data_IF_897359402669
#
_entry.id   IF_897359402669
#
_cell.length_a   1.000
_cell.length_b   1.000
_cell.length_c   1.000
_cell.angle_alpha   90.00
_cell.angle_beta   90.00
_cell.angle_gamma   90.00
#
_symmetry.space_group_name_H-M   'P 1'
#
loop_
_entity.id
_entity.type
_entity.pdbx_description
1 polymer ?
#
# COMPACT_ATOMS: atom_id res chain seq x y z
N UNK A 1 -14.09 24.27 46.70
CA UNK A 1 -13.37 23.52 45.48
C UNK A 1 -11.59 24.11 45.33
N UNK A 2 -11.19 23.06 44.84
CA UNK A 2 -9.76 23.63 44.82
C UNK A 2 -8.74 24.01 44.06
N UNK A 3 -7.82 25.26 43.72
CA UNK A 3 -7.58 25.62 42.50
C UNK A 3 -7.69 25.12 41.41
N UNK A 4 -6.80 23.85 41.57
CA UNK A 4 -6.72 22.79 40.23
C UNK A 4 -7.91 22.34 39.67
N UNK A 5 -8.74 22.43 40.43
CA UNK A 5 -10.78 21.63 39.85
C UNK A 5 -11.20 23.07 38.91
N UNK A 6 -10.86 23.96 39.54
CA UNK A 6 -11.40 25.35 39.18
C UNK A 6 -10.54 25.35 37.74
N UNK A 7 -9.10 25.11 37.79
CA UNK A 7 -8.33 25.66 36.49
C UNK A 7 -8.58 24.63 35.55
N UNK A 8 -8.76 23.34 35.96
CA UNK A 8 -8.92 22.33 34.61
C UNK A 8 -10.62 22.37 33.84
N UNK A 9 -11.31 22.84 35.28
CA UNK A 9 -12.91 22.82 34.51
C UNK A 9 -12.87 23.50 33.73
N UNK A 10 -12.91 25.47 34.20
CA UNK A 10 -13.27 26.49 33.77
C UNK A 10 -12.24 26.58 32.10
N UNK A 11 -10.76 26.49 32.37
CA UNK A 11 -9.64 26.06 31.06
C UNK A 11 -10.31 25.45 29.83
N UNK A 12 -10.87 24.38 30.67
CA UNK A 12 -10.99 23.67 29.35
C UNK A 12 -12.46 23.81 28.47
N UNK A 13 -13.31 24.25 29.82
CA UNK A 13 -14.64 24.84 29.13
C UNK A 13 -14.27 25.98 28.18
N UNK A 14 -13.23 26.93 28.15
CA UNK A 14 -12.60 28.27 27.65
C UNK A 14 -12.16 27.58 26.21
N UNK A 15 -10.89 26.58 26.33
CA UNK A 15 -10.71 25.86 25.40
C UNK A 15 -11.88 25.39 23.64
N UNK A 16 -12.57 24.90 24.13
CA UNK A 16 -13.26 23.94 24.05
C UNK A 16 -14.94 25.17 23.23
N UNK A 17 -14.68 26.25 24.03
CA UNK A 17 -15.72 27.52 23.00
C UNK A 17 -15.19 27.74 22.32
N UNK A 18 -13.68 28.50 22.65
CA UNK A 18 -12.43 28.77 21.65
C UNK A 18 -12.72 27.85 20.08
N UNK A 19 -12.27 26.38 20.40
CA UNK A 19 -12.82 25.81 19.63
C UNK A 19 -13.81 25.80 18.54
N UNK A 20 -14.95 25.79 19.30
CA UNK A 20 -16.59 26.12 18.53
C UNK A 20 -16.46 27.51 17.72
N UNK A 21 -15.79 28.50 18.21
CA UNK A 21 -16.31 29.55 18.20
C UNK A 21 -14.83 29.50 16.61
N UNK A 22 -14.08 29.31 16.83
CA UNK A 22 -12.72 29.13 15.37
C UNK A 22 -13.40 28.33 14.26
N UNK A 23 -14.25 27.45 14.65
CA UNK A 23 -14.59 26.25 13.74
C UNK A 23 -15.43 26.35 12.51
N UNK A 24 -14.96 26.81 11.37
CA UNK A 24 -15.05 27.15 9.86
C UNK A 24 -16.49 26.55 9.37
N UNK A 25 -16.64 25.31 10.17
CA UNK A 25 -18.01 24.54 9.46
C UNK A 25 -19.04 24.24 10.74
N UNK A 26 -18.85 25.40 11.60
CA UNK A 26 -20.52 26.02 12.35
C UNK A 26 -20.14 24.98 13.49
N UNK A 27 -19.24 24.15 13.84
CA UNK A 27 -19.25 23.40 15.08
C UNK A 27 -18.69 21.99 14.50
N UNK A 28 -19.17 21.29 13.71
CA UNK A 28 -19.17 19.94 13.23
C UNK A 28 -18.01 19.63 13.47
N UNK A 29 -16.41 20.25 12.97
CA UNK A 29 -15.15 19.84 13.15
C UNK A 29 -14.67 19.69 14.97
N UNK A 30 -15.37 21.18 15.79
CA UNK A 30 -15.23 20.69 17.22
C UNK A 30 -16.02 19.84 17.94
N UNK A 31 -17.13 19.22 17.23
CA UNK A 31 -18.24 17.95 17.55
C UNK A 31 -17.36 16.67 17.39
N UNK A 32 -16.70 16.43 16.34
CA UNK A 32 -15.89 14.69 16.42
C UNK A 32 -14.76 15.04 16.72
N UNK A 33 -13.91 16.23 17.32
CA UNK A 33 -12.85 16.06 18.31
C UNK A 33 -13.26 16.33 19.49
N UNK A 34 -14.66 16.36 20.53
CA UNK A 34 -14.92 16.27 21.02
C UNK A 34 -15.52 14.74 21.46
N UNK A 35 -16.18 14.31 20.38
CA UNK A 35 -15.88 12.59 20.31
C UNK A 35 -15.16 12.42 20.38
N UNK A 36 -14.08 12.54 20.09
CA UNK A 36 -12.49 11.97 20.46
C UNK A 36 -12.34 12.04 21.66
N UNK A 37 -12.50 13.15 22.13
CA UNK A 37 -12.23 12.88 23.74
C UNK A 37 -13.20 12.52 24.76
N UNK A 38 -14.45 12.45 24.49
CA UNK A 38 -15.25 11.57 25.29
C UNK A 38 -14.72 10.28 24.92
N UNK A 39 -14.36 9.45 23.94
CA UNK A 39 -13.89 8.31 23.91
C UNK A 39 -12.82 8.04 24.82
N UNK A 40 -11.79 9.34 24.70
CA UNK A 40 -10.43 9.04 26.17
C UNK A 40 -11.09 9.12 27.80
N UNK A 41 -12.59 9.89 27.23
CA UNK A 41 -12.84 9.69 28.96
C UNK A 41 -13.15 8.53 29.08
N UNK A 42 -14.11 7.96 28.69
CA UNK A 42 -14.71 6.89 29.15
C UNK A 42 -13.62 5.95 28.90
N UNK A 43 -12.75 5.56 28.23
CA UNK A 43 -11.62 4.45 28.80
C UNK A 43 -10.85 4.58 29.70
N UNK A 44 -10.52 5.72 30.14
CA UNK A 44 -9.88 6.37 31.77
C UNK A 44 -10.88 6.12 32.72
N UNK A 45 -12.02 6.49 32.52
CA UNK A 45 -12.91 5.95 33.06
C UNK A 45 -13.87 4.57 34.05
N UNK A 46 -13.47 3.54 32.51
CA UNK A 46 -13.43 2.16 32.42
C UNK A 46 -12.59 1.51 33.24
N UNK A 47 -10.87 1.93 32.75
CA UNK A 47 -9.61 1.67 33.37
C UNK A 47 -9.62 2.06 34.74
N UNK A 48 -9.95 2.97 35.45
CA UNK A 48 -10.36 3.57 36.56
C UNK A 48 -11.26 2.46 37.61
N UNK A 49 -12.20 1.59 37.23
CA UNK A 49 -13.26 1.06 37.44
C UNK A 49 -12.65 -0.35 37.65
N UNK A 50 -12.09 -0.53 36.57
CA UNK A 50 -11.99 -1.92 35.85
C UNK A 50 -10.85 -2.37 36.78
N UNK A 51 -10.01 -1.33 36.99
CA UNK A 51 -8.63 -1.25 38.39
C UNK A 51 -9.04 -1.78 39.63
N UNK A 52 -9.93 -0.63 40.24
CA UNK A 52 -10.84 -1.10 41.42
C UNK A 52 -11.28 -2.20 41.37
N UNK A 53 -12.09 -2.85 40.90
CA UNK A 53 -12.66 -4.02 40.36
C UNK A 53 -12.02 -5.24 40.44
N UNK A 54 -10.99 -5.50 39.73
CA UNK A 54 -9.26 -6.17 40.38
C UNK A 54 -8.87 -6.27 41.19
N UNK A 55 -8.85 -5.52 42.18
CA UNK A 55 -7.99 -5.30 43.24
C UNK A 55 -9.02 -5.15 44.45
N UNK A 56 -10.08 -5.68 44.56
CA UNK A 56 -11.43 -5.63 45.48
C UNK A 56 -11.48 -6.93 46.43
N UNK A 57 -10.69 -7.82 46.26
CA UNK A 57 -10.67 -8.93 47.04
C UNK A 57 -9.66 -9.56 48.28
N UNK A 58 -9.98 -9.88 49.23
CA UNK A 58 -8.77 -9.66 49.98
C UNK A 58 -7.27 -10.34 49.73
N UNK A 59 -7.37 -10.97 48.73
CA UNK A 59 -5.43 -11.80 48.54
C UNK A 59 -5.28 -10.39 47.66
N UNK A 60 -5.41 -9.65 46.78
CA UNK A 60 -5.06 -8.65 45.99
C UNK A 60 -5.48 -7.28 46.61
N UNK A 61 -5.90 -6.87 47.91
CA UNK A 61 -6.42 -5.73 48.25
C UNK A 61 -5.10 -4.40 48.06
N UNK A 62 -5.31 -3.93 47.40
CA UNK A 62 -4.74 -2.80 46.75
C UNK A 62 -4.00 -1.78 48.12
N UNK A 63 -4.59 -1.21 48.74
CA UNK A 63 -4.45 -0.31 50.04
C UNK A 63 -3.46 -1.30 50.90
N UNK A 64 -3.86 -2.57 51.58
CA UNK A 64 -2.87 -3.26 52.09
C UNK A 64 -1.56 -3.72 51.31
N UNK A 65 -1.44 -3.57 49.96
CA UNK A 65 -0.21 -4.39 49.11
C UNK A 65 0.20 -2.77 48.94
N UNK A 66 -0.20 -1.77 48.82
CA UNK A 66 0.50 -0.12 48.56
C UNK A 66 0.97 0.25 50.19
N UNK A 67 0.41 0.06 51.24
CA UNK A 67 0.79 -0.24 52.65
C UNK A 67 2.08 -0.85 52.88
N UNK A 68 2.24 -2.25 52.12
CA UNK A 68 3.56 -3.07 52.64
C UNK A 68 4.62 -2.53 51.65
N UNK A 69 4.15 -2.04 50.54
CA UNK A 69 5.47 -1.58 49.63
C UNK A 69 5.79 -0.47 50.21
N UNK A 70 4.70 0.20 50.51
CA UNK A 70 5.66 1.41 51.37
C UNK A 70 6.72 1.35 52.11
N UNK A 71 6.70 0.56 52.73
CA UNK A 71 7.87 0.22 53.95
C UNK A 71 9.09 0.44 53.37
N UNK A 72 9.79 0.15 52.20
CA UNK A 72 10.75 0.68 51.38
C UNK A 72 10.82 1.73 50.11
N UNK A 73 11.60 1.96 49.62
CA UNK A 73 11.79 2.85 48.23
C UNK A 73 11.75 2.17 47.02
N UNK A 74 12.48 0.92 47.06
CA UNK A 74 12.27 -0.59 45.94
C UNK A 74 10.89 -1.29 46.12
N UNK A 75 10.36 -0.77 47.31
CA UNK A 75 8.82 -1.74 47.18
C UNK A 75 7.52 -0.80 46.84
N UNK A 76 7.77 0.85 47.22
CA UNK A 76 7.14 1.62 46.57
C UNK A 76 7.18 1.84 45.06
N UNK A 77 8.48 1.61 44.73
CA UNK A 77 8.49 1.79 43.26
C UNK A 77 8.10 0.63 42.45
N UNK A 78 8.16 -0.82 43.04
CA UNK A 78 7.49 -2.10 42.10
C UNK A 78 6.11 -1.86 41.99
N UNK A 79 5.20 -1.27 43.16
CA UNK A 79 4.28 -1.23 43.32
C UNK A 79 3.01 -0.29 42.14
N UNK A 80 4.24 0.99 41.87
CA UNK A 80 4.37 1.92 41.03
C UNK A 80 3.80 1.56 39.62
N UNK A 81 5.07 0.85 39.37
CA UNK A 81 5.17 0.07 37.99
C UNK A 81 4.48 -0.75 37.58
N UNK A 82 3.50 -1.67 39.27
CA UNK A 82 2.61 -2.69 38.48
C UNK A 82 1.48 -2.23 38.40
N UNK A 83 0.69 -1.29 38.91
CA UNK A 83 -0.22 -0.08 38.55
C UNK A 83 -0.29 0.19 36.95
N UNK A 84 0.99 0.96 36.49
CA UNK A 84 1.59 1.37 35.26
C UNK A 84 0.99 0.53 34.20
N UNK A 85 1.56 -0.73 34.55
CA UNK A 85 1.18 -1.92 33.68
C UNK A 85 -0.06 -2.23 33.19
N UNK A 86 -1.12 -2.17 34.66
CA UNK A 86 -2.31 -2.93 34.72
C UNK A 86 -3.42 -1.48 33.87
N UNK A 87 -2.39 -0.25 34.27
CA UNK A 87 -3.49 0.64 33.25
C UNK A 87 -3.05 0.70 32.05
N UNK A 88 -1.96 0.12 31.73
CA UNK A 88 -1.63 0.15 30.40
C UNK A 88 -2.17 -0.82 29.48
N UNK A 89 -2.51 -1.99 30.51
CA UNK A 89 -3.09 -3.02 29.27
C UNK A 89 -4.88 -2.91 29.41
N UNK A 90 -5.45 -2.02 30.06
CA UNK A 90 -6.91 -2.07 30.70
C UNK A 90 -7.01 -0.17 29.52
N UNK A 91 -6.13 0.12 29.31
CA UNK A 91 -6.40 1.39 28.36
C UNK A 91 -5.99 0.63 26.57
N UNK A 92 -5.22 -0.42 26.57
CA UNK A 92 -5.06 -0.94 25.62
C UNK A 92 -6.29 -1.23 25.04
N UNK A 93 -6.94 -2.23 25.58
CA UNK A 93 -8.77 -2.66 25.22
C UNK A 93 -8.99 -1.65 24.15
N UNK A 94 -8.89 -0.65 24.79
CA UNK A 94 -9.65 0.54 23.68
C UNK A 94 -8.51 1.82 22.75
N UNK A 95 -7.01 0.73 22.67
CA UNK A 95 -6.51 1.23 21.36
C UNK A 95 -7.38 0.81 20.42
N UNK A 96 -7.51 1.61 19.18
CA UNK A 96 -7.66 1.27 18.08
C UNK A 96 -6.98 0.02 17.51
N UNK A 97 -6.90 -0.95 17.24
CA UNK A 97 -6.34 -1.69 16.77
C UNK A 97 -5.59 -1.28 15.54
N UNK A 98 -4.29 -0.96 15.24
CA UNK A 98 -3.77 -0.50 14.50
C UNK A 98 -3.82 -1.58 12.76
N UNK A 99 -4.93 -1.42 12.74
CA UNK A 99 -5.58 -2.36 11.30
C UNK A 99 -4.41 -1.52 10.05
N UNK A 100 -3.48 -2.03 10.35
CA UNK A 100 -2.90 -2.09 8.93
C UNK A 100 -3.59 -2.37 7.46
N UNK A 101 -3.64 -1.39 6.38
CA UNK A 101 -4.39 -1.65 5.14
C UNK A 101 -4.23 -3.12 5.04
N UNK A 102 -5.58 -4.34 4.80
CA UNK A 102 -5.13 -4.69 4.31
C UNK A 102 -4.82 -5.47 2.79
N UNK A 103 -3.32 -5.42 2.29
CA UNK A 103 -3.34 -5.92 0.95
C UNK A 103 -4.36 -6.39 0.09
N UNK A 104 -4.85 -7.43 0.52
CA UNK A 104 -5.91 -8.51 -0.09
C UNK A 104 -7.70 -7.41 -0.33
N UNK A 105 -7.67 -6.54 1.00
CA UNK A 105 -9.06 -6.37 0.54
C UNK A 105 -9.21 -4.56 0.64
N UNK A 106 -8.17 -3.72 1.07
CA UNK A 106 -7.93 -2.59 1.03
C UNK A 106 -7.62 -2.02 0.01
N UNK A 107 -8.48 -1.12 -0.93
CA UNK A 107 -8.22 -0.60 -1.98
C UNK A 107 -8.07 1.33 -2.00
N UNK A 108 -6.59 1.15 -2.68
CA UNK A 108 -6.30 2.65 -1.97
C UNK A 108 -7.08 4.35 -2.59
N UNK A 109 -7.26 5.00 -1.85
CA UNK A 109 -8.48 5.99 -1.75
C UNK A 109 -8.34 6.34 -3.32
N UNK A 110 -6.89 6.80 -3.73
CA UNK A 110 -7.03 7.34 -5.09
C UNK A 110 -6.96 6.52 -6.13
N UNK A 111 -7.14 5.21 -6.07
CA UNK A 111 -7.92 3.98 -7.03
C UNK A 111 -9.01 4.41 -7.18
N UNK A 112 -9.91 4.46 -6.13
CA UNK A 112 -11.09 5.29 -6.49
C UNK A 112 -11.53 6.01 -7.57
N UNK A 113 -10.34 7.20 -7.36
CA UNK A 113 -10.54 8.84 -8.51
C UNK A 113 -10.28 7.90 -9.90
N UNK A 114 -9.16 6.79 -10.14
CA UNK A 114 -8.87 6.97 -11.68
C UNK A 114 -9.49 5.25 -12.29
N UNK A 115 -10.24 4.33 -11.18
CA UNK A 115 -10.45 3.17 -11.57
C UNK A 115 -11.09 3.12 -12.74
N UNK A 116 -11.89 4.37 -12.90
CA UNK A 116 -12.89 4.61 -13.75
C UNK A 116 -12.45 4.95 -15.51
N UNK A 117 -11.41 5.38 -15.11
CA UNK A 117 -10.68 6.22 -16.44
C UNK A 117 -9.69 4.90 -16.95
N UNK A 118 -9.64 4.48 -16.03
CA UNK A 118 -8.59 3.33 -16.03
C UNK A 118 -9.81 2.02 -17.19
N UNK A 119 -10.60 1.80 -16.55
CA UNK A 119 -12.07 0.92 -17.08
C UNK A 119 -12.45 1.53 -18.89
N UNK A 120 -12.61 2.79 -18.60
CA UNK A 120 -12.73 3.54 -19.87
C UNK A 120 -11.45 2.64 -21.31
N UNK A 121 -10.53 3.26 -20.42
CA UNK A 121 -8.95 2.80 -21.52
C UNK A 121 -8.82 1.49 -21.95
N UNK A 122 -9.29 0.84 -20.98
CA UNK A 122 -9.51 -0.83 -21.21
C UNK A 122 -10.49 -1.30 -22.05
N UNK A 123 -11.91 -0.55 -21.79
CA UNK A 123 -12.74 -1.28 -22.32
C UNK A 123 -12.45 -0.86 -24.11
N UNK A 124 -12.07 0.77 -24.23
CA UNK A 124 -11.52 1.45 -26.06
C UNK A 124 -10.43 0.57 -26.73
N UNK A 125 -9.20 -0.06 -25.71
CA UNK A 125 -8.26 -0.88 -26.40
C UNK A 125 -8.07 -2.26 -25.86
N UNK A 126 -8.73 -2.78 -25.41
CA UNK A 126 -8.76 -4.05 -25.01
C UNK A 126 -9.97 -4.89 -24.31
N UNK A 127 -11.30 -4.43 -25.02
CA UNK A 127 -12.50 -5.07 -24.58
C UNK A 127 -12.44 -6.12 -24.18
N UNK A 128 -11.81 -7.49 -24.31
CA UNK A 128 -11.86 -9.23 -24.23
C UNK A 128 -10.79 -8.94 -23.18
N UNK A 129 -10.42 -8.18 -22.39
CA UNK A 129 -9.45 -8.55 -21.19
C UNK A 129 -10.15 -10.03 -20.53
N UNK A 130 -9.52 -10.60 -20.44
CA UNK A 130 -9.98 -11.82 -19.63
C UNK A 130 -9.64 -12.08 -18.15
N UNK A 131 -9.06 -10.83 -17.55
CA UNK A 131 -9.19 -10.43 -15.83
C UNK A 131 -9.19 -9.14 -15.94
N UNK A 132 -10.16 -8.09 -16.22
CA UNK A 132 -9.38 -6.41 -16.33
C UNK A 132 -9.05 -6.26 -14.85
N UNK A 133 -9.45 -6.58 -13.79
CA UNK A 133 -9.02 -6.22 -12.45
C UNK A 133 -7.22 -6.22 -12.38
N UNK A 134 -6.63 -7.16 -13.22
CA UNK A 134 -4.90 -7.00 -13.23
C UNK A 134 -4.07 -6.07 -13.61
N UNK A 135 -4.84 -5.27 -14.05
CA UNK A 135 -4.03 -3.95 -14.22
C UNK A 135 -4.53 -2.85 -13.89
N UNK A 136 -5.42 -2.86 -12.67
CA UNK A 136 -5.44 -2.37 -11.62
C UNK A 136 -4.70 -3.05 -10.30
N UNK A 137 -4.35 -4.44 -10.13
CA UNK A 137 -3.43 -4.51 -9.65
C UNK A 137 -1.98 -4.43 -9.52
N UNK A 138 -1.86 -4.39 -11.34
CA UNK A 138 -0.55 -4.11 -11.54
C UNK A 138 -0.16 -2.43 -11.17
N UNK A 139 -1.25 -1.61 -11.33
CA UNK A 139 -0.90 -0.29 -11.15
C UNK A 139 -0.98 0.15 -9.53
N UNK A 140 -1.30 -1.16 -8.72
CA UNK A 140 -0.87 -0.88 -7.26
C UNK A 140 0.65 -1.56 -6.98
N UNK A 141 1.00 -2.48 -7.88
CA UNK A 141 2.07 -3.09 -7.83
C UNK A 141 3.30 -1.90 -8.10
N UNK A 142 3.27 -1.38 -8.94
CA UNK A 142 4.22 -0.18 -9.85
C UNK A 142 4.28 0.75 -9.02
N UNK A 143 3.11 1.00 -8.12
CA UNK A 143 2.68 3.16 -7.52
C UNK A 143 3.25 2.75 -6.46
N UNK A 144 2.79 2.20 -5.51
CA UNK A 144 2.64 2.33 -3.65
C UNK A 144 3.36 1.28 -3.52
N UNK A 145 4.62 2.18 -2.69
CA UNK A 145 5.07 2.17 -1.69
C UNK A 145 4.52 1.36 -0.60
N UNK A 146 2.97 1.68 0.03
CA UNK A 146 2.36 1.48 0.80
C UNK A 146 1.12 2.02 0.61
N UNK A 147 0.09 1.03 0.94
CA UNK A 147 -1.53 1.33 0.21
C UNK A 147 -1.78 2.59 0.84
N UNK A 148 -1.49 3.04 1.97
CA UNK A 148 -1.63 4.45 2.29
C UNK A 148 -0.99 5.67 1.87
N UNK A 149 0.55 5.40 1.27
CA UNK A 149 1.07 5.99 0.57
C UNK A 149 1.05 7.18 -0.15
N UNK A 150 1.36 8.22 0.05
CA UNK A 150 0.64 9.61 -1.05
C UNK A 150 0.99 9.02 -2.61
N UNK A 151 2.10 8.45 -3.17
CA UNK A 151 2.14 8.01 -4.34
C UNK A 151 1.39 6.96 -4.64
N UNK A 152 0.54 6.48 -4.20
CA UNK A 152 -0.09 5.01 -4.45
C UNK A 152 -1.20 5.36 -5.51
N UNK A 153 -1.03 4.95 -6.36
CA UNK A 153 -2.47 5.29 -7.23
C UNK A 153 -2.68 6.72 -7.65
N UNK A 154 -1.24 7.51 -7.67
CA UNK A 154 -0.76 8.89 -8.14
C UNK A 154 -0.50 9.05 -9.43
N UNK A 155 -0.67 9.91 -10.18
CA UNK A 155 -0.12 10.08 -11.54
C UNK A 155 0.64 11.19 -11.32
N UNK A 156 0.73 11.67 -10.33
CA UNK A 156 2.04 12.84 -9.94
C UNK A 156 3.26 11.98 -9.38
N UNK A 157 3.31 10.66 -9.31
CA UNK A 157 4.38 9.77 -8.78
C UNK A 157 5.44 9.83 -8.84
N UNK A 158 6.34 9.98 -8.79
CA UNK A 158 8.26 10.33 -9.46
C UNK A 158 8.84 9.63 -8.81
N UNK A 159 9.81 9.00 -9.23
CA UNK A 159 11.27 8.26 -8.57
C UNK A 159 11.98 9.19 -9.76
N UNK A 160 12.78 10.03 -9.01
CA UNK A 160 13.86 11.16 -9.64
C UNK A 160 15.30 10.57 -8.93
N UNK A 161 16.15 9.92 -9.58
CA UNK A 161 17.35 10.15 -9.20
C UNK A 161 18.40 10.68 -10.51
N UNK A 162 19.83 10.90 -9.81
CA UNK A 162 20.68 11.04 -11.09
C UNK A 162 20.77 9.92 -12.66
N UNK A 163 20.12 8.41 -12.61
CA UNK A 163 20.25 7.20 -13.50
C UNK A 163 19.00 7.23 -13.84
N UNK A 164 17.85 7.93 -13.19
CA UNK A 164 16.53 7.38 -13.77
C UNK A 164 15.47 8.35 -13.76
N UNK A 165 14.39 8.62 -14.01
CA UNK A 165 13.47 9.58 -13.97
C UNK A 165 12.08 8.19 -13.79
N UNK A 166 11.05 7.41 -13.17
CA UNK A 166 10.30 6.91 -12.95
C UNK A 166 8.89 7.87 -13.03
N UNK A 167 7.57 7.60 -13.78
CA UNK A 167 6.90 9.06 -13.62
C UNK A 167 5.40 7.69 -13.79
N UNK A 168 4.65 8.10 -13.02
CA UNK A 168 2.85 8.25 -12.92
C UNK A 168 2.55 6.82 -12.31
N UNK A 169 1.59 6.34 -12.81
CA UNK A 169 0.77 5.00 -12.55
C UNK A 169 1.46 3.87 -12.23
N UNK A 170 2.00 3.91 -13.71
CA UNK A 170 3.25 2.21 -14.32
C UNK A 170 4.70 2.94 -14.68
N UNK A 171 4.88 3.86 -13.63
CA UNK A 171 6.24 4.08 -13.63
C UNK A 171 6.99 4.32 -15.01
N UNK A 172 6.53 4.88 -15.91
CA UNK A 172 7.53 5.25 -17.36
C UNK A 172 8.74 5.78 -16.82
N UNK A 173 9.70 4.74 -17.53
CA UNK A 173 10.87 5.30 -17.15
C UNK A 173 11.95 6.35 -18.72
N UNK A 174 12.32 7.03 -18.38
CA UNK A 174 13.63 7.48 -19.00
C UNK A 174 15.24 7.58 -17.85
N UNK A 175 15.95 6.41 -18.56
CA UNK A 175 17.40 6.31 -17.90
C UNK A 175 18.82 6.81 -18.39
N UNK A 176 19.65 7.65 -17.64
CA UNK A 176 20.58 8.27 -18.11
C UNK A 176 22.56 7.58 -17.92
N UNK A 177 22.97 7.81 -18.54
CA UNK A 177 24.82 7.54 -18.38
C UNK A 177 25.19 8.58 -17.25
N UNK A 178 26.12 8.17 -16.99
CA UNK A 178 27.00 8.93 -15.73
C UNK A 178 27.33 10.15 -16.16
N UNK A 179 27.51 10.44 -17.82
CA UNK A 179 27.60 11.92 -18.29
C UNK A 179 26.36 12.86 -18.92
N UNK A 180 24.90 12.06 -18.17
CA UNK A 180 24.10 12.71 -18.57
C UNK A 180 22.97 12.42 -19.54
N UNK A 181 24.14 11.73 -20.67
CA UNK A 181 23.24 11.18 -22.25
C UNK A 181 22.23 10.48 -21.64
N UNK A 182 21.01 10.15 -22.28
CA UNK A 182 19.64 9.30 -22.29
C UNK A 182 20.54 7.91 -22.82
N UNK A 183 20.39 6.89 -21.85
CA UNK A 183 20.50 5.37 -22.18
C UNK A 183 19.19 4.87 -22.96
N UNK A 184 17.90 4.89 -22.29
CA UNK A 184 16.92 4.54 -23.12
C UNK A 184 15.55 5.53 -22.41
N UNK A 185 14.55 5.40 -23.11
CA UNK A 185 13.56 6.47 -22.99
C UNK A 185 12.10 5.48 -23.41
N UNK A 186 11.54 4.69 -22.10
CA UNK A 186 10.18 3.72 -22.76
C UNK A 186 8.99 4.58 -23.02
N UNK A 187 8.91 6.09 -22.52
CA UNK A 187 7.78 6.82 -23.07
C UNK A 187 8.08 7.74 -24.54
N UNK A 188 9.57 7.63 -24.71
CA UNK A 188 8.84 7.76 -26.15
C UNK A 188 9.17 6.39 -27.69
N UNK A 189 9.64 5.59 -26.39
CA UNK A 189 9.61 4.16 -27.59
C UNK A 189 8.06 3.59 -27.60
N UNK A 190 6.73 3.84 -26.31
CA UNK A 190 5.43 3.80 -26.29
C UNK A 190 5.00 4.66 -27.26
N UNK A 191 5.33 5.82 -27.56
CA UNK A 191 4.86 6.60 -28.38
C UNK A 191 5.26 6.45 -29.56
N UNK A 192 6.30 5.93 -30.57
CA UNK A 192 6.99 5.58 -31.99
C UNK A 192 5.94 4.33 -31.94
N UNK A 193 5.42 3.38 -31.31
CA UNK A 193 4.90 2.24 -31.08
C UNK A 193 3.33 2.58 -31.30
N UNK A 194 2.78 3.41 -30.31
CA UNK A 194 0.93 3.84 -30.37
C UNK A 194 0.54 5.05 -30.73
N UNK A 195 -0.09 5.49 -31.79
CA UNK A 195 -0.30 6.42 -32.19
C UNK A 195 -1.34 7.07 -31.49
N UNK A 196 -1.83 6.66 -30.55
CA UNK A 196 -2.91 6.98 -29.64
C UNK A 196 -2.15 7.48 -28.38
N UNK A 197 -0.86 7.53 -28.38
CA UNK A 197 0.21 8.22 -27.14
C UNK A 197 0.79 9.28 -27.79
N UNK A 198 0.29 10.16 -29.29
CA UNK A 198 1.02 10.35 -29.83
C UNK A 198 1.23 12.12 -28.75
N UNK A 199 0.89 12.34 -28.28
CA UNK A 199 0.35 13.64 -27.46
C UNK A 199 1.09 13.75 -26.21
N UNK A 200 1.77 12.53 -25.79
CA UNK A 200 2.54 11.76 -24.30
C UNK A 200 3.73 12.68 -24.63
N UNK A 201 4.01 13.36 -23.84
CA UNK A 201 5.77 13.76 -23.53
C UNK A 201 5.79 14.13 -22.15
N UNK A 202 7.31 13.60 -21.83
CA UNK A 202 7.97 14.41 -20.18
C UNK A 202 7.29 15.88 -20.06
N UNK A 203 6.62 16.70 -21.20
CA UNK A 203 6.63 18.06 -20.08
C UNK A 203 5.20 17.72 -19.38
N UNK A 204 4.04 16.82 -20.46
CA UNK A 204 2.87 16.39 -19.79
C UNK A 204 2.32 15.10 -19.02
N UNK A 205 3.77 14.54 -18.98
CA UNK A 205 4.01 13.18 -18.10
C UNK A 205 2.64 13.14 -16.86
N UNK A 206 3.44 13.73 -15.91
CA UNK A 206 2.57 14.24 -14.85
C UNK A 206 0.83 14.43 -14.74
N UNK A 207 0.69 15.17 -15.70
CA UNK A 207 -0.74 16.18 -15.84
C UNK A 207 -1.68 14.98 -16.52
N UNK A 208 -1.25 13.99 -17.49
CA UNK A 208 -1.95 13.32 -18.56
C UNK A 208 -2.31 11.90 -17.98
N UNK A 209 -2.95 11.55 -16.77
CA UNK A 209 -3.05 10.48 -15.96
C UNK A 209 -3.85 9.16 -17.34
N UNK A 210 -4.66 9.88 -18.26
CA UNK A 210 -5.65 9.22 -19.30
C UNK A 210 -4.44 8.36 -19.69
N UNK A 211 -3.13 8.96 -20.44
CA UNK A 211 -2.08 8.44 -21.03
C UNK A 211 -1.14 7.50 -20.48
N UNK A 212 -0.89 7.92 -19.26
CA UNK A 212 -0.49 6.72 -18.42
C UNK A 212 -1.55 5.28 -18.37
N UNK A 213 -2.68 5.57 -18.34
CA UNK A 213 -3.23 4.48 -17.87
C UNK A 213 -3.76 3.85 -19.23
N UNK A 214 -3.54 4.40 -20.41
CA UNK A 214 -3.51 3.80 -21.80
C UNK A 214 -2.06 3.36 -22.22
N UNK A 215 -1.42 3.74 -21.30
CA UNK A 215 0.20 2.89 -21.90
C UNK A 215 -0.06 1.60 -21.54
N UNK A 216 -0.27 1.78 -20.40
CA UNK A 216 -0.38 0.35 -19.86
C UNK A 216 -1.36 -0.66 -19.80
N UNK A 217 -2.75 -0.24 -20.39
CA UNK A 217 -3.35 -1.22 -21.03
C UNK A 217 -2.64 -1.63 -21.78
N UNK A 218 -2.34 -0.78 -23.29
CA UNK A 218 -2.03 -1.20 -24.84
C UNK A 218 -0.53 -2.05 -24.58
N UNK A 219 0.65 -1.60 -23.89
CA UNK A 219 1.09 -2.26 -23.45
C UNK A 219 1.15 -3.98 -22.43
N UNK A 220 0.49 -4.12 -21.46
CA UNK A 220 0.09 -5.76 -21.24
C UNK A 220 -0.76 -6.04 -22.24
N UNK A 221 -1.54 -5.38 -23.25
CA UNK A 221 -2.66 -6.09 -24.14
C UNK A 221 -1.25 -6.98 -25.45
N UNK A 222 -0.06 -6.18 -26.18
CA UNK A 222 0.46 -6.37 -26.54
C UNK A 222 1.58 -7.50 -26.23
N UNK A 223 2.51 -7.20 -24.76
CA UNK A 223 2.91 -8.49 -24.18
C UNK A 223 1.85 -9.71 -24.24
N UNK A 224 0.35 -9.66 -24.09
CA UNK A 224 -0.42 -10.75 -23.87
C UNK A 224 -0.64 -11.58 -25.27
N UNK A 225 -0.60 -10.89 -26.29
CA UNK A 225 -0.82 -11.17 -27.48
C UNK A 225 0.57 -11.48 -28.19
N UNK A 226 1.47 -11.14 -27.93
CA UNK A 226 3.03 -11.66 -28.15
C UNK A 226 3.20 -12.97 -27.62
N UNK A 227 2.32 -13.43 -26.65
CA UNK A 227 2.77 -14.73 -25.69
C UNK A 227 1.41 -16.08 -26.37
N UNK A 228 0.74 -15.47 -27.21
CA UNK A 228 -0.60 -16.29 -28.19
C UNK A 228 -0.70 -17.77 -27.89
N UNK A 229 0.94 -17.89 -28.06
CA UNK A 229 1.47 -19.58 -28.15
C UNK A 229 1.02 -20.43 -26.94
N UNK A 230 1.56 -19.48 -25.56
CA UNK A 230 0.47 -20.15 -24.41
C UNK A 230 -0.57 -20.15 -24.28
N UNK A 231 -1.47 -21.93 -24.76
CA UNK A 231 -2.71 -21.87 -25.09
C UNK A 231 -3.51 -20.85 -23.66
N UNK A 232 -2.95 -21.77 -22.39
CA UNK A 232 -3.88 -21.36 -21.51
C UNK A 232 -3.84 -19.91 -21.19
N UNK A 233 -5.25 -19.59 -20.58
CA UNK A 233 -5.45 -17.79 -20.57
C UNK A 233 -4.29 -17.53 -19.36
N UNK A 234 -4.63 -18.23 -17.89
CA UNK A 234 -4.15 -17.85 -16.56
C UNK A 234 -3.05 -17.87 -17.21
N UNK A 235 -1.78 -19.05 -17.48
CA UNK A 235 -0.17 -18.60 -17.79
C UNK A 235 -0.06 -17.86 -18.31
N UNK A 236 -1.22 -17.21 -19.58
CA UNK A 236 -0.62 -16.00 -20.54
C UNK A 236 -0.52 -14.83 -20.16
N UNK A 237 -1.42 -15.18 -19.35
CA UNK A 237 -1.48 -13.56 -18.11
C UNK A 237 -0.44 -13.25 -17.30
N UNK A 238 -0.06 -14.05 -16.81
CA UNK A 238 1.20 -14.42 -15.82
C UNK A 238 2.53 -13.90 -16.31
N UNK A 239 2.32 -14.62 -17.85
CA UNK A 239 3.71 -14.06 -18.57
C UNK A 239 3.77 -12.88 -18.96
N UNK A 240 2.68 -12.61 -19.86
CA UNK A 240 2.39 -11.18 -19.60
C UNK A 240 2.87 -9.77 -18.52
N UNK A 241 2.28 -10.05 -17.64
CA UNK A 241 2.94 -9.72 -16.37
C UNK A 241 4.38 -9.53 -16.11
N UNK A 242 4.72 -11.18 -16.16
CA UNK A 242 6.30 -10.73 -16.34
C UNK A 242 7.23 -10.34 -16.98
N UNK A 243 6.68 -9.95 -18.82
CA UNK A 243 7.06 -8.93 -19.73
C UNK A 243 6.93 -7.69 -19.72
N UNK A 244 5.76 -7.15 -18.65
CA UNK A 244 5.71 -6.04 -18.38
C UNK A 244 6.90 -5.47 -17.55
N UNK A 245 6.94 -6.27 -16.58
CA UNK A 245 8.13 -6.14 -15.99
C UNK A 245 9.39 -6.13 -15.79
N UNK A 246 9.50 -7.14 -16.99
CA UNK A 246 11.14 -7.65 -17.05
C UNK A 246 11.14 -7.85 -18.50
N UNK A 247 11.13 -7.74 -19.82
CA UNK A 247 10.90 -7.81 -21.09
C UNK A 247 9.86 -8.95 -21.33
N UNK A 248 9.90 -8.92 -22.44
CA UNK A 248 9.34 -10.40 -23.65
C UNK A 248 10.19 -11.23 -23.97
N UNK A 249 11.61 -10.25 -24.12
CA UNK A 249 12.83 -11.28 -24.74
C UNK A 249 13.57 -12.45 -23.57
N UNK A 250 13.52 -11.81 -22.02
CA UNK A 250 13.70 -12.48 -20.94
C UNK A 250 12.66 -13.80 -20.41
N UNK A 251 11.40 -13.60 -20.93
CA UNK A 251 10.14 -14.45 -20.73
C UNK A 251 10.62 -15.42 -21.57
N UNK A 252 10.80 -15.26 -22.73
CA UNK A 252 11.17 -16.37 -23.88
C UNK A 252 12.35 -16.97 -23.10
N UNK A 253 13.56 -16.13 -22.63
CA UNK A 253 14.91 -17.20 -22.27
C UNK A 253 14.39 -18.11 -21.11
N UNK A 254 13.47 -17.70 -20.17
CA UNK A 254 12.85 -18.45 -18.97
C UNK A 254 12.26 -19.66 -19.61
N UNK A 255 10.92 -19.43 -20.59
CA UNK A 255 10.12 -20.36 -21.13
C UNK A 255 11.47 -21.66 -21.76
N UNK A 256 12.43 -20.69 -22.79
CA UNK A 256 13.16 -21.57 -22.99
C UNK A 256 14.23 -22.67 -22.32
N UNK A 257 14.42 -21.99 -21.05
CA UNK A 257 15.17 -22.76 -20.13
C UNK A 257 14.43 -23.77 -18.96
N UNK A 258 12.79 -23.41 -18.72
CA UNK A 258 12.38 -24.40 -17.99
C UNK A 258 11.98 -25.20 -19.92
N UNK A 259 11.72 -25.63 -20.65
CA UNK A 259 11.59 -26.49 -21.75
C UNK A 259 12.74 -27.36 -21.70
N UNK A 260 14.09 -26.94 -21.52
CA UNK A 260 15.42 -27.79 -21.42
C UNK A 260 15.54 -29.03 -19.90
N UNK A 261 14.68 -28.45 -18.80
CA UNK A 261 14.34 -28.78 -17.64
C UNK A 261 13.39 -30.08 -17.47
N UNK A 262 13.71 -31.12 -17.00
CA UNK A 262 13.06 -32.37 -16.38
C UNK A 262 11.94 -31.86 -15.95
N UNK A 263 10.62 -32.49 -15.75
CA UNK A 263 9.47 -32.19 -14.83
C UNK A 263 8.79 -30.34 -15.00
N UNK A 264 9.37 -29.74 -16.32
CA UNK A 264 9.17 -28.44 -16.52
C UNK A 264 8.53 -28.03 -17.53
N UNK A 265 7.23 -27.58 -17.37
CA UNK A 265 5.88 -27.26 -18.66
C UNK A 265 5.97 -25.47 -18.67
N UNK A 266 6.86 -25.39 -20.26
CA UNK A 266 7.13 -23.82 -21.08
C UNK A 266 5.75 -23.66 -20.73
N UNK A 267 4.64 -23.82 -20.66
CA UNK A 267 3.27 -23.49 -21.12
C UNK A 267 2.64 -22.95 -19.49
N UNK A 268 2.88 -23.00 -18.58
CA UNK A 268 2.86 -22.50 -17.26
C UNK A 268 3.88 -21.77 -16.28
N UNK A 269 3.24 -21.34 -16.11
CA UNK A 269 4.03 -19.88 -15.22
C UNK A 269 4.33 -20.62 -13.81
N UNK A 270 3.30 -20.94 -12.93
CA UNK A 270 3.08 -21.41 -11.19
C UNK A 270 3.68 -23.05 -11.39
N UNK A 271 4.51 -23.37 -10.61
CA UNK A 271 5.31 -24.07 -9.99
C UNK A 271 5.85 -24.58 -11.01
N UNK A 272 6.63 -23.97 -12.31
CA UNK A 272 7.07 -24.20 -13.80
C UNK A 272 8.05 -22.90 -14.06
N UNK A 273 7.68 -22.40 -14.86
CA UNK A 273 8.83 -20.98 -15.50
C UNK A 273 9.20 -20.26 -14.25
N UNK A 274 8.50 -19.78 -13.43
CA UNK A 274 8.47 -19.17 -12.29
C UNK A 274 9.53 -19.63 -11.13
N UNK A 275 9.74 -20.95 -11.35
CA UNK A 275 11.50 -21.42 -10.65
C UNK A 275 12.36 -21.58 -11.99
N UNK A 276 12.82 -20.98 -13.15
CA UNK A 276 13.57 -21.02 -14.10
C UNK A 276 13.54 -19.73 -14.50
N UNK A 277 14.82 -19.04 -13.96
CA UNK A 277 15.11 -17.51 -14.45
C UNK A 277 16.55 -17.15 -15.14
N UNK A 278 16.80 -16.73 -15.99
CA UNK A 278 17.76 -16.68 -16.88
C UNK A 278 17.99 -14.79 -16.24
N UNK A 279 17.58 -14.23 -15.71
CA UNK A 279 17.93 -12.46 -15.07
C UNK A 279 18.80 -13.01 -14.39
N UNK A 280 19.75 -11.38 -13.70
CA UNK A 280 20.97 -11.62 -12.98
C UNK A 280 20.20 -12.01 -11.84
N UNK A 281 21.14 -12.67 -10.90
CA UNK A 281 20.70 -12.85 -9.36
C UNK A 281 21.55 -11.94 -8.56
N UNK A 282 22.02 -10.99 -9.26
CA UNK A 282 23.08 -9.68 -8.02
C UNK A 282 21.74 -9.08 -7.56
N UNK A 283 22.01 -8.88 -6.56
CA UNK A 283 21.42 -7.90 -5.81
C UNK A 283 20.89 -6.35 -6.60
N UNK A 284 20.11 -5.96 -6.54
CA UNK A 284 19.82 -4.47 -7.07
C UNK A 284 18.96 -3.16 -6.27
N UNK A 285 18.16 -4.10 -5.87
CA UNK A 285 17.26 -3.27 -4.47
C UNK A 285 17.11 -3.74 -3.33
N UNK A 286 18.05 -3.50 -2.16
CA UNK A 286 17.89 -4.18 -1.10
C UNK A 286 18.95 -5.54 -1.22
N UNK A 287 18.74 -6.45 -0.84
CA UNK A 287 18.63 -7.73 -0.86
C UNK A 287 17.81 -8.55 -2.50
N UNK A 288 16.90 -7.89 -3.06
CA UNK A 288 16.47 -8.21 -4.06
C UNK A 288 17.20 -8.55 -5.34
N UNK A 289 17.01 -9.40 -6.14
CA UNK A 289 17.38 -9.19 -7.90
C UNK A 289 16.68 -8.90 -8.67
N UNK A 290 16.68 -8.79 -9.81
CA UNK A 290 16.25 -8.64 -11.29
C UNK A 290 15.33 -9.90 -11.63
N UNK A 291 16.05 -10.75 -10.89
CA UNK A 291 15.12 -12.15 -11.03
C UNK A 291 13.86 -12.22 -9.90
N UNK A 292 14.11 -11.96 -8.32
CA UNK A 292 13.40 -11.83 -7.83
C UNK A 292 12.10 -11.03 -7.47
N UNK A 293 12.55 -10.06 -8.05
CA UNK A 293 11.88 -8.59 -8.57
C UNK A 293 10.61 -9.21 -9.65
N UNK A 294 11.14 -9.80 -11.02
CA UNK A 294 9.85 -9.84 -11.39
C UNK A 294 9.04 -11.16 -11.32
N UNK A 295 9.46 -12.64 -10.14
CA UNK A 295 9.13 -13.62 -9.95
C UNK A 295 7.70 -12.97 -8.97
N UNK A 296 8.39 -11.77 -7.86
CA UNK A 296 7.09 -11.45 -6.89
C UNK A 296 6.28 -10.52 -8.03
N UNK A 297 6.61 -10.06 -8.59
CA UNK A 297 5.63 -8.97 -9.25
C UNK A 297 4.38 -9.86 -9.78
N UNK A 298 4.78 -11.12 -10.21
CA UNK A 298 3.93 -11.88 -10.81
C UNK A 298 2.66 -12.44 -9.36
N UNK A 299 3.00 -12.63 -8.56
CA UNK A 299 2.95 -13.13 -7.85
C UNK A 299 1.72 -12.16 -7.20
N UNK A 300 2.49 -10.79 -6.82
CA UNK A 300 1.94 -9.84 -6.30
C UNK A 300 0.77 -9.52 -6.82
N UNK A 301 0.58 -9.26 -8.53
CA UNK A 301 -0.37 -8.82 -9.05
C UNK A 301 -1.24 -9.85 -9.19
N UNK A 302 -0.82 -11.15 -9.36
CA UNK A 302 -2.05 -12.18 -9.94
C UNK A 302 -2.86 -12.61 -8.98
N UNK A 303 -2.15 -12.78 -7.59
CA UNK A 303 -2.67 -13.60 -6.16
C UNK A 303 -2.92 -12.43 -5.58
N UNK A 304 -2.46 -11.46 -5.24
CA UNK A 304 -2.63 -10.56 -3.92
C UNK A 304 -3.45 -9.43 -4.03
N UNK A 305 -2.80 -8.29 -5.38
CA UNK A 305 -3.67 -7.42 -4.96
C UNK A 305 -4.53 -7.12 -5.96
N UNK A 306 -5.23 -8.08 -7.30
CA UNK A 306 -6.47 -7.53 -8.12
C UNK A 306 -7.32 -8.15 -7.82
N UNK A 307 -7.59 -9.22 -6.76
CA UNK A 307 -9.01 -9.65 -6.49
C UNK A 307 -10.06 -8.58 -5.81
N UNK A 308 -9.80 -7.51 -5.18
CA UNK A 308 -9.95 -6.65 -4.64
C UNK A 308 -11.00 -5.50 -5.37
N UNK A 309 -10.46 -5.46 -6.71
CA UNK A 309 -10.47 -4.74 -7.76
C UNK A 309 -11.70 -5.03 -8.95
N UNK A 310 -12.11 -6.43 -8.68
CA UNK A 310 -12.93 -7.17 -9.57
C UNK A 310 -14.14 -6.02 -9.69
N UNK A 311 -15.04 -5.92 -8.62
CA UNK A 311 -16.24 -5.31 -8.63
C UNK A 311 -16.63 -3.98 -9.22
N UNK A 312 -14.64 -3.29 -9.08
CA UNK A 312 -14.44 -1.84 -9.52
C UNK A 312 -14.17 -2.05 -11.58
N UNK A 313 -13.66 -3.42 -11.78
CA UNK A 313 -13.77 -3.08 -13.25
C UNK A 313 -14.21 -3.96 -14.00
N UNK A 314 -15.17 -4.97 -13.20
CA UNK A 314 -16.53 -5.52 -14.47
C UNK A 314 -17.47 -3.84 -15.08
#
# INVERSE_FOLDING_TARGET
MRFRTIFTLFGSLAVVAALFFTDPDRGVGTGLIMLGILTGIIAVAFAHMSRKALFDYPEADMQKLFRIAAGSPTGAGLALVAIAIVLFALLGIFGKSAHAADVKTYVPPNAHKYIQLLKTEQLNRWPDHPRPELLAGLIEQESCLSLTHSKCWNPASKLKTPREEGAGFGQITRAYRTDGTQRFDSLQAMRETYPDLSEWSWQNVYQRPDLQLRAIVLMSRANYQALRMVVATEPRLAFADAAYNGGLAGVQSDRRACGLKTGCDPQKWFANVEATCTKSRAALYGNRSACDINREHVEFVMRVRSSKYAGLML
#
